data_IF_412371085068
#
_entry.id   IF_412371085068
#
_cell.length_a   1.000
_cell.length_b   1.000
_cell.length_c   1.000
_cell.angle_alpha   90.00
_cell.angle_beta   90.00
_cell.angle_gamma   90.00
#
_symmetry.space_group_name_H-M   'P 1'
#
loop_
_entity.id
_entity.type
_entity.pdbx_description
1 polymer ?
#
# COMPACT_ATOMS: atom_id res chain seq x y z
N UNK A 1 7.34 24.66 7.86
CA UNK A 1 6.84 23.26 7.61
C UNK A 1 8.23 22.74 7.83
N UNK A 2 8.54 21.53 8.46
CA UNK A 2 10.05 21.22 8.08
C UNK A 2 10.25 20.48 7.75
N UNK A 3 11.53 20.20 7.04
CA UNK A 3 12.64 18.96 6.68
C UNK A 3 11.88 17.68 6.69
N UNK A 4 11.58 17.23 7.86
CA UNK A 4 11.44 16.18 8.27
C UNK A 4 9.74 15.67 8.56
N UNK A 5 8.89 16.60 7.94
CA UNK A 5 7.67 16.54 7.49
C UNK A 5 7.15 16.07 6.21
N UNK A 6 8.43 16.72 5.19
CA UNK A 6 8.12 16.37 4.33
C UNK A 6 8.76 15.06 3.84
N UNK A 7 10.04 14.56 4.33
CA UNK A 7 10.61 12.99 4.21
C UNK A 7 9.53 12.44 4.86
N UNK A 8 8.45 12.66 5.42
CA UNK A 8 7.41 11.49 6.35
C UNK A 8 6.23 11.49 5.48
N UNK A 9 5.97 12.62 4.81
CA UNK A 9 4.73 12.75 4.09
C UNK A 9 5.20 12.32 2.32
N UNK A 10 6.53 12.38 2.06
CA UNK A 10 6.72 11.51 0.57
C UNK A 10 7.01 9.87 1.10
N UNK A 11 7.52 9.28 1.97
CA UNK A 11 7.26 8.20 2.44
C UNK A 11 5.94 7.52 2.28
N UNK A 12 5.12 8.58 2.77
CA UNK A 12 3.56 7.85 2.91
C UNK A 12 3.41 7.74 1.70
N UNK A 13 3.07 8.45 0.51
CA UNK A 13 2.95 8.68 -0.45
C UNK A 13 3.61 7.49 -1.42
N UNK A 14 4.89 7.04 -1.66
CA UNK A 14 5.94 6.16 -2.11
C UNK A 14 4.98 4.43 -1.64
N UNK A 15 4.61 4.87 -0.15
CA UNK A 15 4.36 3.39 -0.15
C UNK A 15 2.73 2.66 -0.43
N UNK A 16 1.95 3.89 -0.57
CA UNK A 16 0.92 3.89 -1.33
C UNK A 16 0.76 3.96 -3.06
N UNK A 17 1.50 3.95 -3.29
CA UNK A 17 1.86 4.42 -4.92
C UNK A 17 2.52 2.35 -4.88
N UNK A 18 3.14 2.75 -4.14
CA UNK A 18 4.36 1.07 -4.79
C UNK A 18 3.52 0.04 -4.37
N UNK A 19 2.34 -0.16 -2.72
CA UNK A 19 1.91 -1.51 -2.86
C UNK A 19 0.84 -1.45 -3.13
N UNK A 20 -0.22 -0.80 -4.01
CA UNK A 20 -0.86 -1.33 -5.10
C UNK A 20 -0.46 -1.68 -6.55
N UNK A 21 0.85 -1.12 -6.89
CA UNK A 21 1.53 -1.78 -8.32
C UNK A 21 2.16 -2.73 -8.09
N UNK A 22 2.87 -3.44 -7.12
CA UNK A 22 3.06 -4.47 -6.45
C UNK A 22 1.95 -5.85 -6.73
N UNK A 23 0.81 -5.61 -5.75
CA UNK A 23 -0.90 -6.46 -5.66
C UNK A 23 -0.75 -6.74 -6.93
N UNK A 24 -0.87 -5.52 -8.18
CA UNK A 24 -1.20 -5.54 -9.41
C UNK A 24 -0.34 -6.30 -10.37
N UNK A 25 0.87 -6.04 -10.22
CA UNK A 25 2.03 -7.37 -10.73
C UNK A 25 1.70 -8.84 -10.84
N UNK A 26 1.45 -8.84 -9.13
CA UNK A 26 1.37 -10.39 -8.48
C UNK A 26 0.30 -10.61 -9.19
N UNK A 27 -1.09 -10.08 -9.64
CA UNK A 27 -2.37 -10.84 -9.45
C UNK A 27 -2.00 -10.90 -11.49
N UNK A 28 -1.56 -10.09 -12.07
CA UNK A 28 -0.93 -10.39 -13.40
C UNK A 28 -0.14 -11.89 -13.83
N UNK A 29 1.17 -11.45 -13.05
CA UNK A 29 2.10 -12.41 -13.10
C UNK A 29 1.69 -13.88 -12.67
N UNK A 30 0.64 -13.65 -11.81
CA UNK A 30 0.44 -15.40 -11.27
C UNK A 30 0.26 -16.31 -12.54
N UNK A 31 -0.50 -16.32 -13.57
CA UNK A 31 -0.53 -17.14 -13.70
C UNK A 31 0.67 -17.51 -15.71
N UNK A 32 1.53 -16.70 -15.21
CA UNK A 32 2.76 -16.90 -16.27
C UNK A 32 3.95 -15.83 -15.74
N UNK A 33 4.91 -16.14 -15.40
CA UNK A 33 6.19 -15.08 -14.99
C UNK A 33 6.31 -14.35 -16.42
N UNK A 34 5.97 -14.53 -17.54
CA UNK A 34 6.59 -13.78 -18.64
C UNK A 34 6.65 -12.62 -18.47
N UNK A 35 4.75 -12.39 -18.02
CA UNK A 35 4.11 -11.40 -18.02
C UNK A 35 5.25 -10.18 -17.12
N UNK A 36 6.09 -10.73 -16.27
CA UNK A 36 7.61 -9.91 -15.50
C UNK A 36 7.81 -8.98 -16.26
N UNK A 37 8.09 -9.27 -17.15
CA UNK A 37 9.44 -8.46 -18.19
C UNK A 37 7.99 -7.58 -19.37
N UNK A 38 6.48 -7.67 -19.29
CA UNK A 38 6.01 -6.95 -20.28
C UNK A 38 5.88 -5.32 -19.96
N UNK A 39 6.26 -4.70 -21.04
CA UNK A 39 5.81 -3.07 -20.75
C UNK A 39 4.40 -2.65 -20.31
N UNK A 40 3.16 -3.52 -21.28
CA UNK A 40 2.24 -2.99 -20.89
C UNK A 40 1.32 -3.23 -19.55
N UNK A 41 1.90 -4.31 -19.06
CA UNK A 41 1.58 -4.84 -17.99
C UNK A 41 1.99 -4.03 -16.54
N UNK A 42 3.17 -3.19 -16.62
CA UNK A 42 4.08 -2.43 -16.22
C UNK A 42 3.16 -0.82 -16.07
N UNK A 43 2.71 -1.11 -17.39
CA UNK A 43 2.41 0.04 -17.71
C UNK A 43 0.90 0.39 -16.48
N UNK A 44 -0.11 -0.63 -17.06
CA UNK A 44 -1.06 -0.96 -16.36
C UNK A 44 -0.98 -1.09 -14.50
N UNK A 45 -0.02 -1.59 -14.12
CA UNK A 45 0.43 -1.78 -12.82
C UNK A 45 1.02 -0.28 -12.12
N UNK A 46 1.34 0.44 -12.80
CA UNK A 46 1.77 2.18 -12.52
C UNK A 46 0.40 2.49 -12.50
N UNK A 47 -0.24 2.46 -13.23
CA UNK A 47 -1.83 3.46 -13.32
C UNK A 47 -2.45 2.92 -12.32
N UNK A 48 -2.51 1.76 -12.04
CA UNK A 48 -3.71 1.19 -10.67
C UNK A 48 -2.73 2.10 -9.46
N UNK A 49 -1.69 1.80 -9.34
CA UNK A 49 -0.77 2.42 -8.75
C UNK A 49 -0.96 3.51 -7.97
N UNK A 50 -0.66 4.61 -9.14
CA UNK A 50 -1.30 6.20 -9.16
C UNK A 50 -2.60 6.89 -8.91
N UNK A 51 -3.22 5.68 -9.49
CA UNK A 51 -4.69 5.87 -8.83
C UNK A 51 -5.28 5.92 -7.56
N UNK A 52 -4.85 4.82 -7.71
CA UNK A 52 -5.06 4.57 -5.95
C UNK A 52 -4.37 5.46 -5.08
N UNK A 53 -3.14 6.01 -5.43
CA UNK A 53 -2.47 6.98 -4.39
C UNK A 53 -2.99 8.35 -4.27
N UNK A 54 -3.38 8.61 -5.63
CA UNK A 54 -4.58 9.70 -5.97
C UNK A 54 -5.66 9.92 -5.22
N UNK A 55 -6.19 8.40 -4.95
CA UNK A 55 -7.64 8.60 -4.75
C UNK A 55 -7.76 8.55 -3.20
N UNK A 56 -6.59 7.84 -2.64
CA UNK A 56 -6.15 8.00 -0.97
C UNK A 56 -5.98 9.16 -0.79
N UNK A 57 -5.13 10.43 -1.47
CA UNK A 57 -4.86 11.60 -1.06
C UNK A 57 -6.17 11.90 -1.63
N UNK A 58 -7.10 12.67 -1.90
CA UNK A 58 -8.37 12.81 -1.76
C UNK A 58 -9.48 12.44 -1.06
N UNK A 59 -9.41 11.40 -0.57
CA UNK A 59 -10.22 10.48 0.95
C UNK A 59 -9.57 10.77 2.08
N UNK A 60 -7.95 11.18 2.20
CA UNK A 60 -7.56 12.29 3.33
C UNK A 60 -7.94 13.00 3.71
N UNK A 61 -8.81 14.00 2.94
CA UNK A 61 -9.87 14.95 3.00
C UNK A 61 -11.01 14.99 3.22
N UNK A 62 -11.31 13.60 3.18
CA UNK A 62 -12.62 13.31 3.93
C UNK A 62 -13.01 12.64 5.52
N UNK A 63 -14.24 12.59 6.13
CA UNK A 63 -14.58 11.83 7.12
C UNK A 63 -13.97 10.39 7.19
N UNK A 64 -13.68 9.88 6.15
CA UNK A 64 -12.83 8.32 5.57
C UNK A 64 -11.87 7.93 5.72
N UNK A 65 -11.01 9.73 5.62
CA UNK A 65 -9.80 9.64 5.80
C UNK A 65 -9.24 9.49 7.85
N UNK A 66 -9.90 9.25 8.23
CA UNK A 66 -10.18 8.56 9.73
C UNK A 66 -9.31 7.18 9.80
N UNK A 67 -10.00 6.29 8.63
CA UNK A 67 -9.51 4.95 8.27
C UNK A 67 -8.25 4.40 8.51
N UNK A 68 -7.68 5.51 7.63
CA UNK A 68 -6.22 5.56 7.86
C UNK A 68 -5.53 5.37 8.68
N UNK A 69 -5.70 5.80 10.09
CA UNK A 69 -5.00 5.38 11.75
C UNK A 69 -5.66 4.19 11.93
N UNK A 70 -6.50 3.86 11.67
CA UNK A 70 -6.69 2.15 11.81
C UNK A 70 -5.85 1.21 10.90
N UNK A 71 -5.46 0.04 11.71
CA UNK A 71 -4.63 -1.00 10.89
C UNK A 71 -5.06 -1.11 9.89
N UNK A 72 -7.17 -2.22 10.26
CA UNK A 72 -7.85 -3.09 9.40
C UNK A 72 -8.56 -1.65 8.79
N UNK A 73 -9.24 -0.47 8.89
CA UNK A 73 -9.08 0.39 8.12
C UNK A 73 -8.60 0.94 6.99
N UNK A 74 -6.87 0.46 7.62
CA UNK A 74 -6.14 1.35 6.12
C UNK A 74 -5.90 0.26 5.39
N UNK A 75 -6.18 -1.09 5.55
CA UNK A 75 -6.32 -2.29 4.63
C UNK A 75 -7.67 -2.42 4.07
N UNK A 76 -8.32 -2.15 4.36
CA UNK A 76 -9.62 -2.11 4.06
C UNK A 76 -9.77 -0.97 2.59
N UNK A 77 -9.62 0.06 3.03
CA UNK A 77 -9.85 1.05 2.15
C UNK A 77 -9.04 1.29 0.98
N UNK A 78 -7.13 0.78 1.25
CA UNK A 78 -6.50 0.40 0.81
C UNK A 78 -6.73 -0.38 -0.70
N UNK A 79 -7.43 -1.35 -0.15
CA UNK A 79 -7.53 -2.86 -1.07
C UNK A 79 -9.22 -2.14 -1.69
N UNK A 80 -9.92 -1.45 -1.84
CA UNK A 80 -11.09 -0.95 -1.88
C UNK A 80 -10.98 0.15 -3.41
N UNK A 81 -9.94 0.59 -2.42
CA UNK A 81 -9.31 1.71 -3.90
C UNK A 81 -8.72 1.64 -4.60
N UNK A 82 -7.61 0.34 -4.39
CA UNK A 82 -7.02 -0.38 -5.66
C UNK A 82 -7.41 -0.96 -6.38
N UNK A 83 -8.66 -1.87 -6.15
CA UNK A 83 -9.98 -2.49 -7.21
C UNK A 83 -10.79 -1.51 -8.15
N UNK A 84 -10.84 -0.49 -7.66
CA UNK A 84 -11.55 0.71 -8.25
C UNK A 84 -10.54 1.89 -9.05
N UNK A 85 -9.21 1.40 -8.80
CA UNK A 85 -8.19 1.97 -9.61
C UNK A 85 -8.03 0.99 -10.87
N UNK A 86 -7.87 -0.42 -10.40
CA UNK A 86 -7.22 -1.24 -11.18
C UNK A 86 -8.14 -1.69 -12.15
N UNK A 87 -9.77 -1.25 -12.07
CA UNK A 87 -10.82 -2.07 -12.79
C UNK A 87 -10.87 -0.77 -13.75
N UNK A 88 -10.25 0.30 -13.40
CA UNK A 88 -10.28 1.46 -14.06
C UNK A 88 -8.94 1.81 -15.23
N UNK A 89 -8.19 1.12 -15.10
CA UNK A 89 -6.54 0.85 -15.52
C UNK A 89 -6.83 -0.14 -16.69
N UNK A 90 -7.63 -0.55 -16.35
CA UNK A 90 -8.02 -2.20 -17.59
C UNK A 90 -8.61 -1.86 -19.29
N UNK A 91 -8.34 -1.94 -20.19
CA UNK A 91 -8.42 -1.85 -21.59
C UNK A 91 -9.61 -2.33 -21.87
N UNK A 92 -10.42 -3.20 -21.03
CA UNK A 92 -11.66 -3.99 -21.67
C UNK A 92 -12.61 -3.90 -20.94
N UNK A 93 -12.69 -2.71 -19.60
CA UNK A 93 -13.71 -2.15 -18.59
C UNK A 93 -14.76 -3.36 -18.15
N UNK A 94 -15.57 -3.64 -19.18
CA UNK A 94 -16.88 -4.03 -18.77
C UNK A 94 -17.56 -5.58 -18.82
N UNK A 95 -16.28 -6.90 -19.04
CA UNK A 95 -16.45 -7.80 -19.62
C UNK A 95 -16.14 -9.14 -18.69
N UNK A 96 -14.92 -9.24 -18.27
CA UNK A 96 -14.56 -9.96 -17.37
C UNK A 96 -13.45 -10.14 -16.24
N UNK A 97 -13.32 -8.85 -16.34
CA UNK A 97 -12.30 -8.25 -15.86
C UNK A 97 -12.72 -7.44 -14.03
N UNK A 98 -13.45 -7.41 -13.28
CA UNK A 98 -13.59 -7.35 -12.12
C UNK A 98 -13.41 -8.45 -11.24
N UNK A 99 -13.75 -9.94 -11.64
CA UNK A 99 -12.84 -10.80 -10.48
C UNK A 99 -11.27 -10.48 -10.16
N UNK A 100 -10.43 -10.46 -11.58
CA UNK A 100 -8.91 -9.66 -11.18
C UNK A 100 -9.10 -8.46 -10.72
N UNK A 101 -9.73 -7.33 -10.77
CA UNK A 101 -9.45 -6.34 -10.00
C UNK A 101 -9.53 -6.33 -8.40
N UNK A 102 -10.62 -7.15 -8.38
CA UNK A 102 -11.24 -7.63 -6.79
C UNK A 102 -10.07 -8.24 -6.14
N UNK A 103 -9.45 -9.26 -6.98
CA UNK A 103 -8.58 -10.19 -6.32
C UNK A 103 -7.20 -9.39 -6.30
N UNK A 104 -6.88 -7.95 -7.01
CA UNK A 104 -6.00 -7.28 -6.61
C UNK A 104 -6.02 -6.27 -5.76
N UNK A 105 -7.29 -5.69 -5.59
CA UNK A 105 -7.66 -5.14 -4.20
C UNK A 105 -7.39 -5.77 -3.08
N UNK A 106 -7.80 -7.33 -3.17
CA UNK A 106 -7.79 -8.07 -2.03
C UNK A 106 -5.96 -8.28 -1.64
N UNK A 107 -5.29 -8.33 -2.88
CA UNK A 107 -3.73 -8.68 -2.00
C UNK A 107 -3.33 -7.36 -1.89
N UNK A 108 -3.72 -6.11 -2.48
CA UNK A 108 -3.14 -4.87 -2.11
C UNK A 108 -3.72 -4.47 -0.80
N UNK A 109 -4.84 -4.65 0.05
CA UNK A 109 -5.05 -4.47 1.09
C UNK A 109 -4.83 -5.92 2.22
N UNK A 110 -4.04 -6.77 2.11
CA UNK A 110 -3.44 -7.98 2.63
C UNK A 110 -2.25 -7.36 2.62
N UNK A 111 -1.15 -6.98 1.70
CA UNK A 111 0.27 -6.16 1.94
C UNK A 111 0.25 -5.23 2.49
N UNK A 112 -1.01 -4.26 2.60
CA UNK A 112 -0.80 -3.11 3.75
C UNK A 112 -1.34 -3.43 5.05
N UNK A 113 -1.88 -4.46 5.51
CA UNK A 113 -2.23 -5.49 6.77
C UNK A 113 -0.56 -5.47 7.24
N UNK A 114 -0.39 -6.51 6.06
CA UNK A 114 0.97 -7.63 6.41
C UNK A 114 2.43 -6.54 7.46
N UNK A 115 2.08 -5.39 5.89
CA UNK A 115 3.66 -4.24 6.09
C UNK A 115 3.12 -3.54 7.62
N UNK A 116 1.94 -2.91 7.68
CA UNK A 116 1.77 -2.27 8.98
C UNK A 116 1.93 -3.32 9.99
N UNK A 117 1.86 -4.73 10.41
CA UNK A 117 2.46 -5.07 11.49
C UNK A 117 4.01 -5.81 11.11
N UNK A 118 4.50 -5.69 10.40
CA UNK A 118 6.05 -5.89 10.64
C UNK A 118 6.64 -4.33 10.96
N UNK A 119 6.02 -3.27 10.26
CA UNK A 119 6.40 -1.95 11.07
C UNK A 119 5.92 -1.30 12.32
N UNK A 120 5.06 -2.23 13.18
CA UNK A 120 4.67 -2.15 14.52
C UNK A 120 5.85 -2.68 15.09
N UNK A 121 5.89 -4.40 14.74
CA UNK A 121 6.73 -5.21 15.46
C UNK A 121 8.38 -4.88 15.48
N UNK A 122 8.92 -3.85 14.35
CA UNK A 122 10.18 -3.40 14.44
C UNK A 122 10.27 -1.81 15.13
N UNK A 123 8.99 -1.30 15.12
CA UNK A 123 9.13 -0.10 16.36
C UNK A 123 8.98 -0.48 17.89
N UNK A 124 8.84 -1.71 18.23
CA UNK A 124 8.50 -2.39 19.47
C UNK A 124 10.06 -2.73 20.13
N UNK A 125 10.51 -3.86 18.87
CA UNK A 125 11.71 -3.99 18.99
C UNK A 125 12.92 -3.27 18.87
N UNK A 126 12.83 -2.29 18.77
CA UNK A 126 13.81 -0.61 18.57
C UNK A 126 13.41 -0.48 20.08
N UNK A 127 12.42 0.18 20.35
CA UNK A 127 12.10 1.06 21.93
C UNK A 127 12.26 -0.27 23.02
N UNK A 128 12.02 -1.09 23.16
CA UNK A 128 12.55 -2.14 24.46
C UNK A 128 14.24 -2.59 23.81
N UNK A 129 15.15 -2.22 22.83
CA UNK A 129 16.43 -2.51 23.12
C UNK A 129 16.93 -0.96 23.21
N UNK A 130 15.94 -0.06 23.03
CA UNK A 130 17.07 1.57 23.69
C UNK A 130 16.05 1.53 25.28
N UNK A 131 15.34 0.80 25.80
CA UNK A 131 14.74 0.67 26.92
C UNK A 131 15.95 0.21 27.71
N UNK A 132 16.54 -1.00 27.65
CA UNK A 132 17.91 -1.64 27.65
C UNK A 132 18.87 -0.82 27.94
N UNK A 133 19.47 0.25 26.87
CA UNK A 133 20.45 0.60 26.74
C UNK A 133 20.35 1.59 27.98
N UNK A 134 19.32 2.76 28.14
CA UNK A 134 19.26 3.68 29.16
C UNK A 134 19.09 2.61 30.65
N UNK A 135 18.87 1.59 30.69
CA UNK A 135 18.61 0.62 32.26
C UNK A 135 19.97 0.66 32.54
N UNK A 136 20.63 0.24 31.30
CA UNK A 136 22.02 -0.13 31.67
C UNK A 136 23.15 1.20 31.90
N UNK A 137 23.01 2.37 31.61
CA UNK A 137 23.47 3.51 32.03
C UNK A 137 23.13 4.16 33.23
N UNK A 138 21.58 3.58 33.24
CA UNK A 138 21.60 4.32 34.94
C UNK A 138 21.85 3.12 36.03
N UNK A 139 22.41 2.35 36.07
CA UNK A 139 22.98 1.16 37.01
C UNK A 139 24.24 1.76 36.92
N UNK A 140 24.78 2.44 36.10
CA UNK A 140 26.51 2.57 36.42
C UNK A 140 26.56 3.84 36.93
#
# INVERSE_FOLDING_TARGET
MTLRNWKLRARVFLQRLTQPTCACMICMTAPTFANVASLPHWKIALQTGFGTGLLAIVLSFTPLGRLYSQRYGNALLMGLLTAIADAWSHPGRFEAEYGEALLTGVVSGLIVLATSYLIEDRGRRVREAWARIRGAKAAR
#
